data_IF_116411940110
#
_entry.id   IF_116411940110
#
_cell.length_a   1.000
_cell.length_b   1.000
_cell.length_c   1.000
_cell.angle_alpha   90.00
_cell.angle_beta   90.00
_cell.angle_gamma   90.00
#
_symmetry.space_group_name_H-M   'P 1'
#
loop_
_entity.id
_entity.type
_entity.pdbx_description
1 polymer ?
#
# COMPACT_ATOMS: atom_id res chain seq x y z
N UNK A 1 -22.66 -7.08 -16.10
CA UNK A 1 -22.32 -7.93 -14.65
C UNK A 1 -20.92 -8.00 -14.49
N UNK A 2 -20.40 -7.44 -13.62
CA UNK A 2 -18.83 -7.47 -12.96
C UNK A 2 -17.74 -8.60 -12.96
N UNK A 3 -16.95 -8.37 -13.88
CA UNK A 3 -16.59 -9.74 -14.07
C UNK A 3 -15.46 -9.89 -13.01
N UNK A 4 -15.04 -9.25 -11.84
CA UNK A 4 -14.40 -9.54 -11.01
C UNK A 4 -14.36 -10.27 -9.96
N UNK A 5 -15.29 -11.38 -10.51
CA UNK A 5 -15.94 -12.35 -9.12
C UNK A 5 -14.87 -13.40 -9.73
N UNK A 6 -14.42 -14.07 -10.50
CA UNK A 6 -13.37 -14.64 -11.31
C UNK A 6 -12.11 -14.46 -11.67
N UNK A 7 -11.52 -13.42 -11.57
CA UNK A 7 -10.52 -13.09 -11.26
C UNK A 7 -9.28 -14.03 -10.28
N UNK A 8 -8.41 -15.24 -10.77
CA UNK A 8 -7.59 -15.36 -9.77
C UNK A 8 -6.71 -14.70 -9.28
N UNK A 9 -6.46 -15.07 -8.21
CA UNK A 9 -5.02 -14.31 -7.75
C UNK A 9 -3.95 -14.27 -8.47
N UNK A 10 -3.71 -15.05 -9.72
CA UNK A 10 -2.56 -15.25 -10.32
C UNK A 10 -2.88 -13.63 -11.16
N UNK A 11 -4.00 -14.10 -11.73
CA UNK A 11 -4.38 -12.58 -12.81
C UNK A 11 -4.43 -11.07 -11.96
N UNK A 12 -4.85 -11.47 -10.67
CA UNK A 12 -4.69 -10.00 -9.85
C UNK A 12 -3.05 -9.45 -9.53
N UNK A 13 -2.51 -10.22 -9.04
CA UNK A 13 -1.03 -10.14 -8.83
C UNK A 13 -0.27 -9.97 -10.13
N UNK A 14 -0.36 -10.28 -11.50
CA UNK A 14 0.27 -9.85 -12.71
C UNK A 14 -0.30 -8.72 -12.84
N UNK A 15 -1.35 -7.85 -12.98
CA UNK A 15 -1.84 -6.71 -12.56
C UNK A 15 -1.11 -5.47 -12.23
N UNK A 16 -0.39 -5.90 -10.96
CA UNK A 16 0.28 -4.97 -10.14
C UNK A 16 1.59 -5.55 -10.46
N UNK A 17 2.23 -6.27 -11.50
CA UNK A 17 3.35 -6.14 -11.34
C UNK A 17 3.58 -5.87 -13.25
N UNK A 18 2.78 -5.42 -13.77
CA UNK A 18 3.18 -4.68 -14.57
C UNK A 18 2.83 -3.22 -14.71
N UNK A 19 3.93 -2.98 -15.35
CA UNK A 19 4.48 -1.32 -15.03
C UNK A 19 3.40 -0.25 -15.91
N UNK A 20 2.85 -1.21 -17.12
CA UNK A 20 2.35 -0.11 -17.81
C UNK A 20 0.94 -0.29 -17.38
N UNK A 21 0.15 -1.27 -16.74
CA UNK A 21 -1.03 -1.19 -16.23
C UNK A 21 -0.96 -0.39 -14.91
N UNK A 22 -0.18 -0.68 -14.48
CA UNK A 22 -0.04 0.69 -13.05
C UNK A 22 0.32 2.15 -13.49
N UNK A 23 0.60 2.05 -14.28
CA UNK A 23 0.67 3.86 -15.15
C UNK A 23 -0.52 4.19 -15.49
N UNK A 24 -1.75 3.48 -15.90
CA UNK A 24 -3.22 3.76 -16.35
C UNK A 24 -3.72 4.31 -15.11
N UNK A 25 -3.11 3.83 -14.20
CA UNK A 25 -3.97 4.40 -12.44
C UNK A 25 -3.52 5.62 -11.86
N UNK A 26 -4.57 6.53 -12.07
CA UNK A 26 -4.92 7.66 -10.82
C UNK A 26 -3.68 7.95 -9.95
N UNK A 27 -3.36 9.21 -9.36
CA UNK A 27 -2.38 8.96 -8.25
C UNK A 27 -3.56 8.93 -6.83
N UNK A 28 -5.61 9.30 -7.20
CA UNK A 28 -6.28 9.11 -6.03
C UNK A 28 -6.54 7.39 -6.33
N UNK A 29 -6.62 6.87 -7.52
CA UNK A 29 -6.82 5.53 -7.23
C UNK A 29 -5.80 4.47 -6.77
N UNK A 30 -4.09 5.18 -6.49
CA UNK A 30 -3.12 3.99 -5.89
C UNK A 30 -3.51 4.32 -4.71
N UNK A 31 -3.92 5.55 -4.22
CA UNK A 31 -4.29 6.07 -2.82
C UNK A 31 -5.01 4.94 -1.84
N UNK A 32 -6.46 4.88 -2.53
CA UNK A 32 -7.27 4.09 -2.14
C UNK A 32 -6.76 2.62 -2.34
N UNK A 33 -5.99 2.14 -3.14
CA UNK A 33 -5.93 0.80 -3.58
C UNK A 33 -4.66 0.47 -2.09
N UNK A 34 -4.05 1.15 -1.70
CA UNK A 34 -2.94 1.42 -0.86
C UNK A 34 -3.78 1.24 0.59
N UNK A 35 -4.91 2.23 0.80
CA UNK A 35 -5.29 1.87 2.14
C UNK A 35 -6.28 0.82 2.00
N UNK A 36 -6.72 -0.24 1.28
CA UNK A 36 -7.54 -1.22 1.31
C UNK A 36 -6.79 -2.31 1.18
N UNK A 37 -5.65 -2.53 0.68
CA UNK A 37 -5.08 -3.81 0.59
C UNK A 37 -4.44 -4.29 1.98
N UNK A 38 -4.73 -3.37 3.17
CA UNK A 38 -3.67 -4.01 4.34
C UNK A 38 -5.09 -4.69 5.00
N UNK A 39 -4.63 -6.04 5.57
CA UNK A 39 -5.42 -6.73 6.67
C UNK A 39 -5.64 -6.12 7.66
N UNK A 40 -5.06 -5.02 8.43
CA UNK A 40 -5.35 -4.36 9.69
C UNK A 40 -4.03 -3.57 10.06
N UNK A 41 -4.62 -2.93 11.51
CA UNK A 41 -3.58 -2.26 12.23
C UNK A 41 -2.53 -3.08 12.42
N UNK A 42 -2.19 -4.19 12.45
CA UNK A 42 -1.04 -5.22 12.39
C UNK A 42 -0.03 -4.83 11.33
N UNK A 43 -0.47 -4.59 10.26
CA UNK A 43 0.15 -4.65 8.85
C UNK A 43 1.01 -3.37 9.63
N UNK A 44 0.73 -2.29 9.66
CA UNK A 44 0.91 -0.82 10.00
C UNK A 44 2.60 -1.16 10.89
N UNK A 45 3.33 -1.20 10.50
CA UNK A 45 5.03 -1.23 11.85
C UNK A 45 5.38 -0.03 11.33
N UNK A 46 6.21 0.65 12.50
CA UNK A 46 7.21 1.54 11.76
C UNK A 46 7.93 1.24 10.83
N UNK A 47 8.62 0.35 11.28
CA UNK A 47 9.49 -0.43 9.73
C UNK A 47 9.04 -0.30 8.39
N UNK A 48 7.65 -0.74 8.31
CA UNK A 48 7.18 -0.64 7.07
C UNK A 48 7.18 0.75 6.33
N UNK A 49 6.27 1.49 7.36
CA UNK A 49 6.18 3.43 7.31
C UNK A 49 7.40 3.84 6.99
N UNK A 50 9.08 3.43 7.77
CA UNK A 50 9.91 4.01 7.46
C UNK A 50 10.34 3.88 5.88
N UNK A 51 10.29 2.31 5.85
CA UNK A 51 10.85 1.98 4.26
C UNK A 51 9.97 2.93 3.44
N UNK A 52 8.51 3.01 3.14
CA UNK A 52 8.04 3.49 2.01
C UNK A 52 8.01 5.05 1.99
N UNK A 53 8.54 5.82 3.01
CA UNK A 53 9.00 6.98 3.19
C UNK A 53 10.08 7.03 2.24
N UNK A 54 11.34 6.36 2.51
CA UNK A 54 12.66 5.88 2.25
C UNK A 54 12.41 5.41 0.68
N UNK A 55 11.68 4.60 0.53
CA UNK A 55 11.61 4.03 -1.12
C UNK A 55 10.96 5.98 -2.02
N UNK A 56 10.10 6.01 -1.19
CA UNK A 56 9.87 7.52 -1.76
C UNK A 56 10.88 8.75 -2.19
N UNK A 57 11.64 8.56 -1.03
CA UNK A 57 12.81 9.79 -0.97
C UNK A 57 11.94 10.96 -0.10
N UNK A 58 10.91 10.46 0.62
CA UNK A 58 10.15 11.62 1.57
C UNK A 58 11.68 11.60 2.71
N UNK A 59 11.70 13.19 2.70
CA UNK A 59 12.66 13.68 3.99
C UNK A 59 12.02 14.85 4.71
N UNK A 60 10.71 14.74 4.57
CA UNK A 60 10.20 15.53 5.09
C UNK A 60 8.92 15.27 6.76
N UNK A 61 9.30 14.02 6.54
CA UNK A 61 8.46 13.03 7.63
C UNK A 61 9.00 12.24 8.72
N UNK A 62 8.64 11.85 9.37
CA UNK A 62 9.41 10.80 10.59
C UNK A 62 8.51 9.76 11.00
N UNK A 63 8.29 8.61 11.67
CA UNK A 63 7.64 7.57 12.07
C UNK A 63 7.86 7.74 13.58
N UNK A 64 6.66 7.89 14.64
CA UNK A 64 7.23 7.77 16.06
C UNK A 64 6.19 6.49 16.17
N UNK A 65 7.16 5.65 16.41
CA UNK A 65 6.36 4.30 17.65
C UNK A 65 5.92 4.98 18.97
N UNK A 66 5.02 4.97 19.19
CA UNK A 66 4.86 4.96 20.92
C UNK A 66 4.67 3.63 21.44
N UNK A 67 5.59 3.51 22.73
CA UNK A 67 5.49 2.60 23.70
C UNK A 67 4.24 3.20 24.52
N UNK A 68 3.46 1.84 24.25
CA UNK A 68 2.24 1.61 25.21
C UNK A 68 2.79 2.17 26.88
N UNK A 69 2.83 3.07 27.30
CA UNK A 69 3.42 3.34 28.55
C UNK A 69 3.90 4.82 29.13
N UNK A 70 3.71 5.44 28.25
CA UNK A 70 4.13 6.89 28.67
C UNK A 70 2.76 7.92 28.33
N UNK A 71 2.19 7.86 29.39
CA UNK A 71 0.87 8.97 29.95
C UNK A 71 1.16 9.48 31.15
#
# INVERSE_FOLDING_TARGET
MNNYKNISRVEFMEFFRDDEKLSELTPDDRIEIFRTILLGSSDISKDLLDHVLSDYSVTNLEVLELKDGEK
#
